data_IF_920410181574
#
_entry.id   IF_920410181574
#
_cell.length_a   1.000
_cell.length_b   1.000
_cell.length_c   1.000
_cell.angle_alpha   90.00
_cell.angle_beta   90.00
_cell.angle_gamma   90.00
#
_symmetry.space_group_name_H-M   'P 1'
#
loop_
_entity.id
_entity.type
_entity.pdbx_description
1 polymer ?
#
# COMPACT_ATOMS: atom_id res chain seq x y z
N UNK A 1 3.88 -26.19 7.13
CA UNK A 1 4.27 -25.13 8.00
C UNK A 1 4.31 -23.81 7.69
N UNK A 2 4.40 -23.40 6.90
CA UNK A 2 4.01 -21.40 6.63
C UNK A 2 3.04 -21.53 7.64
N UNK A 3 1.64 -21.82 6.99
CA UNK A 3 0.48 -21.14 7.68
C UNK A 3 0.61 -21.26 9.33
N UNK A 4 1.18 -22.42 9.84
CA UNK A 4 1.25 -22.77 11.31
C UNK A 4 2.97 -21.44 11.68
N UNK A 5 3.27 -21.26 10.62
CA UNK A 5 4.58 -20.37 11.59
C UNK A 5 3.89 -18.81 11.41
N UNK A 6 2.68 -18.35 10.39
CA UNK A 6 2.30 -17.25 10.37
C UNK A 6 1.05 -17.16 12.07
N UNK A 7 0.13 -18.36 12.29
CA UNK A 7 -0.26 -18.65 13.10
C UNK A 7 0.61 -18.88 14.41
N UNK A 8 1.71 -18.78 14.67
CA UNK A 8 2.67 -18.95 15.50
C UNK A 8 3.17 -17.42 15.63
N UNK A 9 3.62 -16.82 14.98
CA UNK A 9 3.76 -15.03 14.93
C UNK A 9 2.88 -14.41 15.87
N UNK A 10 1.73 -14.95 15.42
CA UNK A 10 0.20 -14.38 15.45
C UNK A 10 -0.06 -14.25 16.94
N UNK A 11 0.42 -15.92 17.45
CA UNK A 11 -0.26 -16.59 18.85
C UNK A 11 1.00 -15.70 19.53
N UNK A 12 2.17 -15.85 19.26
CA UNK A 12 3.25 -15.08 20.48
C UNK A 12 2.90 -13.37 20.31
N UNK A 13 2.19 -12.96 19.10
CA UNK A 13 1.94 -11.57 19.66
C UNK A 13 0.58 -11.31 20.63
N UNK A 14 -0.34 -12.57 20.47
CA UNK A 14 -1.45 -12.09 21.99
C UNK A 14 -0.85 -12.15 22.92
N UNK A 15 0.05 -13.02 23.41
CA UNK A 15 0.78 -12.27 24.94
C UNK A 15 1.43 -10.86 24.48
N UNK A 16 1.98 -10.92 23.03
CA UNK A 16 2.30 -9.28 23.22
C UNK A 16 0.95 -8.10 23.44
N UNK A 17 -0.23 -8.42 23.16
CA UNK A 17 -1.34 -7.54 23.18
C UNK A 17 -1.88 -7.38 24.61
N UNK A 18 -1.73 -8.26 25.16
CA UNK A 18 -2.18 -7.77 26.81
C UNK A 18 -0.85 -6.61 27.60
N UNK A 19 0.15 -7.02 26.76
CA UNK A 19 1.46 -6.34 27.54
C UNK A 19 1.41 -4.39 26.61
N UNK A 20 0.53 -4.88 25.15
CA UNK A 20 0.57 -3.65 24.50
C UNK A 20 -0.34 -2.82 24.96
N UNK A 21 -1.86 -3.28 25.34
CA UNK A 21 -2.74 -2.36 25.85
C UNK A 21 -2.72 -1.66 27.03
N UNK A 22 -1.34 -2.63 28.47
CA UNK A 22 -1.18 -1.92 29.11
C UNK A 22 -0.14 -0.78 29.17
N UNK A 23 0.43 -0.76 27.82
CA UNK A 23 1.39 -0.12 27.37
C UNK A 23 1.03 1.05 26.17
N UNK A 24 -0.37 0.93 26.24
CA UNK A 24 -0.33 1.80 25.09
C UNK A 24 -0.49 3.22 25.02
N UNK A 25 0.33 3.62 26.03
CA UNK A 25 0.93 5.13 25.61
C UNK A 25 2.05 5.44 25.84
N UNK A 26 2.86 4.24 25.20
CA UNK A 26 4.25 4.36 25.04
C UNK A 26 4.72 3.73 23.45
N UNK A 27 3.48 3.03 23.21
CA UNK A 27 3.34 2.58 21.60
C UNK A 27 3.28 3.82 20.50
N UNK A 28 3.90 4.13 19.86
CA UNK A 28 3.77 4.96 18.64
C UNK A 28 3.16 4.14 17.19
N UNK A 29 1.79 4.76 16.90
CA UNK A 29 0.57 4.05 15.95
C UNK A 29 2.11 3.51 14.65
N UNK A 30 1.20 2.81 13.87
CA UNK A 30 1.78 2.11 13.05
C UNK A 30 1.10 2.98 11.61
N UNK A 31 2.42 3.33 10.60
CA UNK A 31 1.81 3.84 9.70
C UNK A 31 2.50 3.03 8.30
N UNK A 32 1.57 2.62 7.32
CA UNK A 32 2.10 2.25 6.18
C UNK A 32 2.13 3.22 4.85
N UNK A 33 2.96 2.74 4.18
CA UNK A 33 2.94 4.26 3.00
C UNK A 33 3.84 3.58 1.79
N UNK A 34 3.90 3.70 0.92
CA UNK A 34 4.89 3.98 -0.27
C UNK A 34 4.35 4.04 -1.82
N UNK A 35 5.43 3.82 -2.61
CA UNK A 35 5.44 3.75 -4.10
C UNK A 35 5.60 2.85 -4.93
N UNK A 36 4.79 2.92 -6.27
CA UNK A 36 5.08 1.71 -7.25
C UNK A 36 6.52 2.19 -7.69
N UNK A 37 7.34 1.13 -8.27
CA UNK A 37 8.63 2.13 -9.03
C UNK A 37 8.09 2.02 -10.42
N UNK A 38 7.41 2.39 -10.63
CA UNK A 38 6.87 2.46 -12.41
C UNK A 38 7.62 3.62 -13.29
N UNK A 39 8.64 4.73 -12.48
CA UNK A 39 9.32 6.01 -12.52
C UNK A 39 9.84 6.32 -11.94
N UNK A 40 10.49 7.83 -11.89
CA UNK A 40 10.70 8.62 -11.25
C UNK A 40 9.90 9.42 -10.65
N UNK A 41 9.85 10.07 -9.56
CA UNK A 41 8.55 10.60 -8.82
C UNK A 41 9.08 12.16 -9.13
N UNK A 42 8.13 12.79 -9.12
CA UNK A 42 7.59 13.83 -9.92
C UNK A 42 7.32 14.73 -8.43
N UNK A 43 7.21 16.26 -9.02
CA UNK A 43 6.84 17.28 -8.02
C UNK A 43 5.44 16.76 -7.10
N UNK A 44 4.54 16.29 -8.36
CA UNK A 44 3.34 15.94 -7.17
C UNK A 44 3.43 14.65 -6.43
N UNK A 45 4.23 14.13 -5.97
CA UNK A 45 4.54 12.51 -5.51
C UNK A 45 5.06 13.62 -4.24
N UNK A 46 6.22 14.28 -4.16
CA UNK A 46 7.18 15.43 -3.30
C UNK A 46 6.21 16.12 -2.75
N UNK A 47 5.41 16.93 -3.14
CA UNK A 47 4.32 17.37 -2.16
C UNK A 47 3.44 16.47 -1.46
N UNK A 48 2.58 15.66 -2.82
CA UNK A 48 1.31 15.01 -2.00
C UNK A 48 1.50 13.94 -1.19
N UNK A 49 3.08 13.28 -0.98
CA UNK A 49 3.18 12.17 -0.45
C UNK A 49 4.97 12.27 0.36
N UNK A 50 5.48 12.37 -0.36
CA UNK A 50 7.05 12.38 0.52
C UNK A 50 7.26 13.29 1.16
N UNK A 51 7.21 14.87 1.26
CA UNK A 51 7.40 15.62 2.62
C UNK A 51 6.57 15.01 3.57
N UNK A 52 5.10 14.42 3.49
CA UNK A 52 4.51 14.70 4.51
C UNK A 52 5.16 13.66 5.00
N UNK A 53 5.56 11.98 4.55
CA UNK A 53 6.06 10.97 4.92
C UNK A 53 7.62 11.33 5.85
N UNK A 54 8.18 12.85 5.71
CA UNK A 54 9.51 13.19 5.73
C UNK A 54 9.31 13.91 7.60
N UNK A 55 7.41 14.51 7.62
CA UNK A 55 7.18 14.57 8.92
C UNK A 55 6.62 13.76 9.97
N UNK A 56 5.57 12.58 9.43
CA UNK A 56 5.22 11.55 10.19
C UNK A 56 6.46 10.69 10.70
N UNK A 57 6.81 10.26 10.26
CA UNK A 57 8.59 9.63 10.58
C UNK A 57 8.87 10.43 12.30
N UNK A 58 8.79 11.10 12.82
CA UNK A 58 8.92 11.74 14.16
C UNK A 58 7.92 11.11 14.91
N UNK A 59 6.52 11.04 14.40
CA UNK A 59 5.46 10.81 15.11
C UNK A 59 4.80 9.38 15.49
N UNK A 60 5.00 8.75 14.07
CA UNK A 60 5.03 7.20 14.02
C UNK A 60 5.98 6.40 13.70
N UNK A 61 5.37 5.05 13.96
CA UNK A 61 6.25 3.89 13.65
C UNK A 61 6.33 3.83 12.28
N UNK A 62 7.05 4.15 11.07
CA UNK A 62 6.64 4.31 9.94
C UNK A 62 7.39 3.23 8.97
N UNK A 63 6.72 3.19 8.17
CA UNK A 63 7.01 1.60 6.83
C UNK A 63 6.78 2.16 5.95
N UNK A 64 7.71 2.37 4.83
CA UNK A 64 7.72 2.52 3.46
C UNK A 64 8.05 1.67 2.62
N UNK A 65 6.98 1.44 1.73
CA UNK A 65 7.18 0.02 1.02
C UNK A 65 7.36 0.61 -0.28
N UNK A 66 8.31 0.15 -1.06
CA UNK A 66 8.57 -0.32 -2.69
C UNK A 66 7.74 -1.36 -3.32
N UNK A 67 6.54 -1.17 -3.90
CA UNK A 67 5.85 -2.07 -4.19
C UNK A 67 6.32 -2.65 -5.82
N UNK A 68 7.17 -3.23 -5.89
CA UNK A 68 7.68 -3.82 -7.14
C UNK A 68 7.05 -5.13 -7.45
N UNK A 69 6.64 -5.69 -6.76
CA UNK A 69 4.93 -7.03 -7.43
C UNK A 69 3.80 -6.21 -7.61
N UNK A 70 3.11 -5.41 -7.32
CA UNK A 70 2.14 -4.56 -7.10
C UNK A 70 2.65 -3.60 -8.71
N UNK A 71 3.67 -3.17 -9.09
CA UNK A 71 4.26 -2.47 -10.24
C UNK A 71 3.97 -3.27 -11.30
N UNK A 72 4.31 -4.64 -11.63
CA UNK A 72 4.20 -5.83 -12.01
C UNK A 72 2.73 -6.14 -12.64
N UNK A 73 1.62 -5.58 -12.12
CA UNK A 73 0.23 -5.91 -12.54
C UNK A 73 0.36 -5.23 -13.96
N UNK A 74 0.62 -3.85 -14.22
CA UNK A 74 0.33 -3.07 -15.40
C UNK A 74 1.50 -2.95 -16.36
N UNK A 75 2.70 -3.71 -15.33
CA UNK A 75 3.87 -3.35 -16.07
C UNK A 75 4.81 -4.58 -16.48
N UNK A 76 4.15 -5.60 -16.89
CA UNK A 76 4.39 -6.81 -16.62
C UNK A 76 5.37 -7.30 -18.10
N UNK A 77 5.30 -6.42 -19.07
CA UNK A 77 5.97 -6.28 -19.87
C UNK A 77 7.34 -5.72 -20.08
N UNK A 78 7.60 -5.11 -19.13
CA UNK A 78 8.67 -4.06 -18.89
C UNK A 78 9.33 -4.45 -17.58
N UNK A 79 9.39 -5.51 -16.60
CA UNK A 79 9.97 -5.89 -15.50
C UNK A 79 11.75 -5.13 -15.67
N UNK A 80 12.10 -5.07 -16.54
CA UNK A 80 13.59 -4.33 -16.42
C UNK A 80 13.26 -2.97 -15.77
N UNK A 81 12.28 -2.30 -16.20
CA UNK A 81 11.97 -0.98 -15.97
C UNK A 81 11.32 -0.88 -14.36
N UNK A 82 10.65 -1.81 -13.91
CA UNK A 82 10.43 -1.76 -12.60
C UNK A 82 11.38 -2.00 -11.82
N UNK A 83 12.48 -2.94 -11.87
CA UNK A 83 13.99 -3.03 -11.44
C UNK A 83 14.62 -1.61 -11.33
N UNK A 84 14.85 -1.08 -12.14
CA UNK A 84 15.61 -0.51 -12.37
C UNK A 84 14.75 1.14 -11.50
N UNK A 85 13.95 1.47 -11.46
CA UNK A 85 13.11 2.18 -10.74
C UNK A 85 12.87 1.86 -8.96
N UNK A 86 13.15 0.85 -8.59
CA UNK A 86 13.40 0.59 -7.44
C UNK A 86 14.23 1.63 -6.41
N UNK A 87 15.50 1.49 -6.94
CA UNK A 87 16.50 2.72 -6.21
C UNK A 87 16.16 3.99 -6.30
N UNK A 88 15.55 4.23 -7.47
CA UNK A 88 14.87 5.78 -8.14
C UNK A 88 14.10 6.22 -6.46
N UNK A 89 13.28 5.19 -6.22
CA UNK A 89 11.82 5.66 -5.48
C UNK A 89 12.60 5.54 -3.89
N UNK A 90 13.74 4.48 -3.89
CA UNK A 90 14.32 4.83 -2.25
C UNK A 90 15.11 6.28 -2.35
N UNK A 91 15.91 6.00 -3.39
CA UNK A 91 16.67 7.66 -3.43
C UNK A 91 15.88 8.79 -3.55
N UNK A 92 14.83 9.20 -3.95
CA UNK A 92 13.70 10.07 -4.12
C UNK A 92 13.26 10.57 -2.63
N UNK A 93 12.92 8.78 -1.83
CA UNK A 93 12.49 9.00 -0.60
C UNK A 93 13.16 9.50 0.72
N UNK A 94 14.72 9.23 0.25
CA UNK A 94 15.74 9.73 0.79
C UNK A 94 16.05 11.02 1.03
N UNK A 95 15.68 11.59 -0.51
CA UNK A 95 16.31 12.74 -0.62
C UNK A 95 15.40 13.91 -0.24
N UNK A 96 14.37 13.22 -0.36
CA UNK A 96 13.20 14.47 0.55
C UNK A 96 12.87 14.52 1.70
N UNK A 97 13.94 13.71 2.61
CA UNK A 97 14.17 13.99 4.20
C UNK A 97 13.51 12.62 4.63
N UNK A 98 13.46 11.76 4.29
CA UNK A 98 12.86 10.48 4.78
C UNK A 98 14.74 9.90 5.58
N UNK A 99 14.36 9.50 6.94
CA UNK A 99 14.95 9.13 7.64
C UNK A 99 15.65 7.59 7.92
N UNK A 100 16.55 6.78 7.23
CA UNK A 100 16.07 5.36 7.75
C UNK A 100 16.76 5.01 9.26
N UNK A 101 16.87 5.63 10.02
CA UNK A 101 17.54 5.52 11.41
C UNK A 101 16.15 5.61 12.12
N UNK A 102 14.80 6.41 11.35
CA UNK A 102 13.94 6.76 11.81
C UNK A 102 12.17 6.00 11.11
N UNK A 103 12.53 5.57 10.25
CA UNK A 103 11.78 5.01 9.31
C UNK A 103 12.22 3.67 8.47
N UNK A 104 11.41 2.55 8.32
CA UNK A 104 12.02 1.10 7.99
C UNK A 104 11.50 1.48 6.03
N UNK A 105 12.47 1.11 5.42
CA UNK A 105 12.01 1.49 3.83
C UNK A 105 12.40 -0.66 3.61
N UNK A 106 11.27 -0.66 2.53
CA UNK A 106 11.57 -2.05 2.54
C UNK A 106 10.62 -2.75 1.04
N UNK A 107 11.59 -3.18 0.24
CA UNK A 107 11.01 -3.54 -1.07
C UNK A 107 9.76 -4.76 -1.05
N UNK A 108 8.51 -4.59 -1.97
CA UNK A 108 7.83 -5.60 -1.23
C UNK A 108 8.12 -7.40 -1.37
N UNK A 109 8.72 -7.41 -3.00
CA UNK A 109 9.18 -8.97 -2.90
C UNK A 109 10.13 -9.27 -1.81
N UNK A 110 10.71 -8.92 -1.25
CA UNK A 110 11.68 -8.90 -0.06
C UNK A 110 11.06 -9.17 1.00
N UNK A 111 9.86 -9.36 1.17
CA UNK A 111 8.94 -9.97 2.27
C UNK A 111 7.50 -10.80 1.68
N UNK A 112 8.06 -12.18 1.54
CA UNK A 112 6.70 -13.12 0.73
C UNK A 112 6.22 -13.78 1.20
N UNK A 113 5.74 -12.99 2.87
CA UNK A 113 4.64 -13.01 3.50
C UNK A 113 3.75 -12.49 3.20
N UNK A 114 3.62 -11.03 2.72
CA UNK A 114 2.94 -10.31 1.71
C UNK A 114 1.96 -11.49 0.86
N UNK A 115 2.93 -12.22 -0.16
CA UNK A 115 2.53 -12.75 -1.04
C UNK A 115 1.35 -13.89 -0.38
N UNK A 116 2.02 -14.21 0.43
CA UNK A 116 1.12 -16.05 1.08
C UNK A 116 -0.21 -14.98 1.47
N UNK A 117 0.16 -14.09 2.46
CA UNK A 117 -1.14 -13.35 2.85
C UNK A 117 -2.33 -12.71 1.99
N UNK A 118 -1.82 -12.54 0.60
CA UNK A 118 -2.87 -12.60 -0.61
C UNK A 118 -3.38 -13.53 -1.10
N UNK A 119 -2.58 -14.70 -1.10
CA UNK A 119 -3.47 -15.41 -1.55
C UNK A 119 -4.50 -16.22 -0.14
N UNK A 120 -4.45 -15.87 1.09
CA UNK A 120 -5.10 -15.93 2.04
C UNK A 120 -6.48 -15.05 2.06
N UNK A 121 -6.13 -13.91 1.94
CA UNK A 121 -7.39 -13.25 1.76
C UNK A 121 -8.22 -13.09 0.65
N UNK A 122 -7.40 -13.46 -0.34
CA UNK A 122 -7.91 -13.84 -1.55
C UNK A 122 -9.44 -14.77 -1.74
N UNK A 123 -9.11 -15.96 -0.54
CA UNK A 123 -10.55 -16.31 -0.12
C UNK A 123 -11.51 -16.36 -0.01
N UNK A 124 -10.99 -15.06 0.32
CA UNK A 124 -12.48 -13.58 1.23
C UNK A 124 -12.69 -13.16 0.30
N UNK A 125 -12.75 -12.44 -0.90
CA UNK A 125 -13.42 -11.61 -1.48
C UNK A 125 -13.48 -11.99 -2.98
N UNK A 126 -14.70 -11.79 -3.33
CA UNK A 126 -15.53 -12.19 -4.42
C UNK A 126 -15.24 -11.29 -6.25
N UNK A 127 -15.01 -11.98 -6.99
CA UNK A 127 -14.69 -11.05 -8.46
C UNK A 127 -15.80 -9.85 -8.37
N UNK A 128 -16.65 -10.18 -8.13
CA UNK A 128 -17.89 -9.21 -8.09
C UNK A 128 -17.82 -8.17 -7.30
N UNK A 129 -16.96 -8.54 -5.90
CA UNK A 129 -16.06 -7.25 -5.27
C UNK A 129 -15.58 -6.26 -5.80
N UNK A 130 -14.44 -7.26 -6.56
CA UNK A 130 -13.37 -6.11 -6.63
C UNK A 130 -13.70 -5.58 -7.93
N UNK A 131 -14.20 -5.86 -8.98
CA UNK A 131 -15.00 -5.18 -10.23
C UNK A 131 -15.59 -3.88 -9.92
N UNK A 132 -16.70 -4.21 -8.58
CA UNK A 132 -17.63 -3.08 -8.17
C UNK A 132 -16.30 -1.99 -7.34
N UNK A 133 -15.19 -2.26 -7.22
CA UNK A 133 -14.64 -1.57 -6.89
C UNK A 133 -14.19 0.27 -7.74
N UNK A 134 -14.34 1.00 -7.13
CA UNK A 134 -14.32 2.28 -7.99
C UNK A 134 -13.04 2.63 -8.45
N UNK A 135 -11.76 2.66 -7.88
CA UNK A 135 -10.57 3.06 -8.21
C UNK A 135 -10.66 1.93 -9.14
N UNK A 136 -10.67 0.52 -9.01
CA UNK A 136 -10.45 -0.56 -9.91
C UNK A 136 -10.85 -0.14 -11.24
N UNK A 137 -12.13 0.61 -11.50
CA UNK A 137 -13.26 0.64 -12.74
C UNK A 137 -12.91 1.51 -13.14
N UNK A 138 -11.77 3.17 -12.70
CA UNK A 138 -11.46 4.11 -13.11
C UNK A 138 -10.37 3.12 -13.51
N UNK A 139 -9.33 3.34 -12.94
CA UNK A 139 -7.91 2.16 -13.67
C UNK A 139 -8.25 1.27 -15.03
N UNK A 140 -9.06 0.93 -15.37
CA UNK A 140 -9.83 -0.52 -15.99
C UNK A 140 -9.73 0.55 -17.37
N UNK A 141 -10.54 1.79 -17.49
CA UNK A 141 -11.09 2.91 -18.42
C UNK A 141 -9.55 3.65 -18.54
N UNK A 142 -8.60 3.67 -17.64
CA UNK A 142 -7.32 4.57 -18.09
C UNK A 142 -6.41 3.39 -19.27
N UNK A 143 -6.88 2.25 -18.57
CA UNK A 143 -5.56 1.19 -19.13
C UNK A 143 -6.31 0.08 -19.81
N UNK A 144 -7.42 0.10 -20.77
CA UNK A 144 -7.96 -0.50 -21.54
C UNK A 144 -7.30 -0.78 -22.62
N UNK A 145 -6.64 0.12 -22.88
CA UNK A 145 -5.48 -0.48 -24.52
C UNK A 145 -4.81 -2.08 -23.76
N UNK A 146 -4.40 -1.43 -22.58
CA UNK A 146 -2.90 -3.15 -22.38
C UNK A 146 -4.22 -3.91 -21.70
N UNK A 147 -5.60 -4.06 -21.85
CA UNK A 147 -6.45 -5.29 -21.71
C UNK A 147 -7.20 -5.63 -22.56
N UNK A 148 -6.58 -5.44 -23.98
CA UNK A 148 -7.78 -5.48 -24.93
C UNK A 148 -8.18 -7.03 -25.06
N UNK A 149 -7.02 -7.91 -24.69
CA UNK A 149 -7.32 -9.28 -24.74
C UNK A 149 -7.95 -9.77 -23.15
N UNK A 150 -8.17 -9.10 -22.52
CA UNK A 150 -9.23 -9.29 -21.09
C UNK A 150 -8.13 -9.29 -20.03
N UNK A 151 -8.96 -8.90 -18.38
CA UNK A 151 -8.18 -8.18 -17.73
C UNK A 151 -7.20 -9.11 -16.87
N UNK A 152 -6.48 -9.15 -16.50
CA UNK A 152 -5.46 -10.15 -15.59
C UNK A 152 -5.95 -10.26 -14.97
N UNK A 153 -5.75 -11.94 -13.99
CA UNK A 153 -5.97 -11.78 -12.40
C UNK A 153 -5.04 -10.95 -11.40
N UNK A 154 -3.93 -10.81 -11.90
CA UNK A 154 -2.89 -10.06 -11.17
C UNK A 154 -3.50 -8.73 -11.11
N UNK A 155 -4.32 -7.90 -12.07
CA UNK A 155 -4.60 -6.32 -12.31
C UNK A 155 -6.04 -6.66 -11.47
N UNK A 156 -6.68 -7.16 -11.37
CA UNK A 156 -8.22 -7.34 -10.41
C UNK A 156 -8.17 -7.80 -9.34
N UNK A 157 -6.29 -8.37 -9.08
CA UNK A 157 -6.24 -9.20 -7.74
C UNK A 157 -5.17 -8.02 -7.04
N UNK A 158 -5.19 -6.91 -7.73
CA UNK A 158 -3.83 -6.08 -6.81
C UNK A 158 -4.32 -5.18 -5.07
N UNK A 159 -6.09 -4.94 -5.33
CA UNK A 159 -6.59 -4.24 -4.08
C UNK A 159 -6.74 -5.41 -2.98
N UNK A 160 -6.36 -7.20 -3.02
CA UNK A 160 -6.16 -7.61 -2.01
C UNK A 160 -4.61 -7.89 -1.55
N UNK A 161 -3.91 -7.84 -2.73
CA UNK A 161 -2.37 -7.58 -2.43
C UNK A 161 -2.06 -6.38 -1.54
N UNK A 162 -2.48 -4.84 -2.22
CA UNK A 162 -2.40 -3.80 -1.33
C UNK A 162 -3.20 -4.07 0.10
N UNK A 163 -4.60 -4.91 0.08
CA UNK A 163 -4.53 -4.93 1.76
C UNK A 163 -3.98 -5.78 2.84
N UNK A 164 -2.89 -6.98 1.78
CA UNK A 164 -2.23 -7.81 2.59
C UNK A 164 -0.77 -7.11 3.13
N UNK A 165 -0.22 -6.09 1.93
CA UNK A 165 0.75 -4.81 2.38
C UNK A 165 0.45 -4.37 3.63
N UNK A 166 -1.07 -3.26 3.84
CA UNK A 166 -1.19 -2.79 5.29
C UNK A 166 -1.61 -3.71 6.53
N UNK A 167 -1.84 -5.03 6.10
CA UNK A 167 -2.42 -6.13 7.40
C UNK A 167 -1.10 -6.87 7.61
N UNK A 168 -0.26 -6.65 6.85
CA UNK A 168 1.09 -7.70 7.46
C UNK A 168 1.81 -6.66 8.22
N UNK A 169 1.97 -5.68 8.04
CA UNK A 169 2.46 -4.55 9.18
C UNK A 169 1.55 -4.35 10.28
N UNK A 170 0.37 -5.02 10.01
CA UNK A 170 -0.45 -4.26 11.25
C UNK A 170 -0.88 -2.94 11.30
N UNK A 171 -1.03 -1.93 10.39
CA UNK A 171 -0.79 -0.31 10.28
C UNK A 171 -2.07 0.12 10.77
N UNK A 172 -2.35 0.68 11.96
CA UNK A 172 -3.17 1.50 12.41
C UNK A 172 -3.72 2.86 11.37
N UNK A 173 -2.52 3.32 10.80
CA UNK A 173 -2.72 4.94 10.12
C UNK A 173 -2.15 3.99 8.14
N UNK A 174 -2.98 5.02 7.45
CA UNK A 174 -2.21 4.60 5.87
C UNK A 174 -3.02 6.09 5.08
N UNK A 175 -1.38 6.84 4.98
CA UNK A 175 -1.54 8.11 4.56
C UNK A 175 -2.19 7.95 2.99
N UNK A 176 -3.31 8.45 2.90
CA UNK A 176 -3.69 8.73 1.14
C UNK A 176 -4.40 9.76 0.69
N UNK A 177 -4.91 10.04 -0.15
CA UNK A 177 -5.36 10.37 -0.81
C UNK A 177 -7.07 10.45 -0.97
N UNK A 178 -7.73 11.21 -1.36
CA UNK A 178 -9.22 10.63 -1.33
C UNK A 178 -9.75 9.55 -2.28
N UNK A 179 -9.08 9.62 -3.14
CA UNK A 179 -9.40 8.66 -4.15
C UNK A 179 -8.71 7.32 -4.21
N UNK A 180 -8.05 7.00 -3.24
CA UNK A 180 -7.39 6.37 -2.60
C UNK A 180 -8.93 4.82 -0.94
N UNK A 181 -9.78 5.74 -1.07
CA UNK A 181 -10.07 5.60 0.02
C UNK A 181 -11.21 4.54 0.11
N UNK A 182 -11.80 4.10 -1.29
CA UNK A 182 -12.51 2.88 -1.59
C UNK A 182 -11.71 1.35 -1.50
N UNK A 183 -10.11 2.18 -1.61
CA UNK A 183 -9.13 0.70 -1.39
C UNK A 183 -8.92 0.28 0.09
N UNK A 184 -9.05 1.25 0.91
CA UNK A 184 -8.59 1.16 2.64
C UNK A 184 -10.03 0.65 2.57
N UNK A 185 -10.74 0.82 2.49
CA UNK A 185 -12.52 0.05 2.87
C UNK A 185 -12.37 -1.01 2.31
N UNK A 186 -12.25 -1.20 1.22
CA UNK A 186 -11.90 -2.81 1.26
C UNK A 186 -11.11 -3.73 2.15
N UNK A 187 -10.03 -2.80 2.32
CA UNK A 187 -8.76 -3.58 2.94
C UNK A 187 -9.38 -3.60 4.53
N UNK A 188 -10.13 -2.74 4.99
CA UNK A 188 -11.09 -3.14 6.28
C UNK A 188 -12.00 -4.17 6.33
N UNK A 189 -13.09 -4.18 4.66
CA UNK A 189 -13.76 -5.32 4.45
C UNK A 189 -13.16 -7.04 5.22
N UNK A 190 -11.87 -6.71 4.34
CA UNK A 190 -10.90 -8.03 4.50
C UNK A 190 -10.54 -8.66 5.93
N UNK A 191 -10.24 -7.40 6.33
CA UNK A 191 -9.99 -6.84 8.06
C UNK A 191 -11.13 -7.84 9.10
N UNK A 192 -12.08 -7.34 8.62
CA UNK A 192 -13.32 -7.50 9.71
C UNK A 192 -13.15 -8.97 9.41
N UNK A 193 -13.86 -9.35 8.08
CA UNK A 193 -14.37 -11.27 7.45
C UNK A 193 -13.10 -11.78 7.74
N UNK A 194 -11.89 -11.68 7.95
CA UNK A 194 -10.99 -12.47 8.61
C UNK A 194 -10.89 -12.49 10.26
N UNK A 195 -11.11 -11.51 10.76
CA UNK A 195 -11.18 -11.26 12.26
C UNK A 195 -12.42 -12.05 12.44
N UNK A 196 -13.52 -11.96 11.93
CA UNK A 196 -15.01 -13.10 12.27
C UNK A 196 -14.72 -14.41 12.31
N UNK A 197 -13.58 -14.78 11.42
CA UNK A 197 -13.16 -16.54 11.14
C UNK A 197 -12.22 -16.57 11.84
N UNK A 198 -11.21 -16.15 12.14
CA UNK A 198 -10.13 -16.38 12.72
C UNK A 198 -10.18 -15.94 14.41
N UNK A 199 -10.40 -14.96 14.68
CA UNK A 199 -10.65 -13.54 15.88
C UNK A 199 -9.65 -12.92 15.40
N UNK A 200 -9.62 -11.73 16.59
CA UNK A 200 -9.29 -10.23 16.16
C UNK A 200 -7.87 -10.32 15.99
N UNK A 201 -7.29 -10.28 15.27
CA UNK A 201 -5.73 -10.34 14.52
C UNK A 201 -5.28 -8.88 14.09
N UNK A 202 -6.23 -8.65 13.00
CA UNK A 202 -6.23 -7.68 12.16
C UNK A 202 -6.36 -6.08 12.73
N UNK A 203 -5.75 -5.29 12.81
CA UNK A 203 -6.42 -3.30 12.91
C UNK A 203 -7.33 -3.01 12.09
N UNK A 204 -8.28 -2.20 11.85
CA UNK A 204 -8.64 -1.71 11.18
C UNK A 204 -8.44 -0.47 10.84
N UNK A 205 -7.92 -0.32 9.41
CA UNK A 205 -6.74 0.85 8.93
C UNK A 205 -7.55 2.11 9.06
N UNK A 206 -7.37 3.44 9.77
CA UNK A 206 -7.63 4.33 9.40
C UNK A 206 -6.98 5.29 8.54
N UNK A 207 -8.00 6.24 7.43
CA UNK A 207 -7.13 7.03 6.74
C UNK A 207 -6.53 8.28 7.40
N UNK A 208 -5.15 8.54 6.90
CA UNK A 208 -4.63 9.59 7.08
C UNK A 208 -4.20 10.63 6.04
N UNK A 209 -5.81 11.49 5.76
CA UNK A 209 -5.60 12.45 5.14
C UNK A 209 -4.25 13.69 5.21
N UNK A 210 -3.74 13.81 3.99
CA UNK A 210 -2.70 14.46 4.10
C UNK A 210 -3.57 15.86 3.58
N UNK A 211 -2.49 17.12 4.45
CA UNK A 211 -2.88 18.52 4.26
C UNK A 211 -2.44 19.45 3.01
N UNK A 212 -1.81 18.48 2.48
CA UNK A 212 -1.24 18.89 0.85
C UNK A 212 -2.69 19.08 -0.56
N UNK A 213 -3.07 20.19 -1.20
CA UNK A 213 -4.07 20.24 -2.12
C UNK A 213 -3.39 19.09 -3.15
N UNK A 214 -3.99 18.48 -3.77
CA UNK A 214 -4.28 17.69 -5.40
C UNK A 214 -3.69 18.61 -6.03
N UNK A 215 -2.33 18.54 -6.81
CA UNK A 215 -1.47 19.92 -7.28
C UNK A 215 -2.40 19.45 -8.90
N UNK A 216 -2.18 19.75 -9.73
CA UNK A 216 -2.26 20.27 -11.01
C UNK A 216 -1.68 20.09 -11.83
N UNK A 217 -1.73 19.05 -12.46
CA UNK A 217 -0.53 19.34 -13.90
C UNK A 217 -0.12 20.81 -14.82
N UNK A 218 0.33 20.93 -15.35
CA UNK A 218 1.32 22.79 -15.58
C UNK A 218 0.51 22.58 -16.90
N UNK A 219 -0.75 22.01 -17.64
CA UNK A 219 -1.60 21.95 -18.15
C UNK A 219 -2.59 22.92 -17.60
N UNK A 220 -2.55 22.71 -15.99
CA UNK A 220 -4.10 23.22 -15.56
C UNK A 220 -5.08 22.57 -15.29
N UNK A 221 -4.96 22.01 -15.96
CA UNK A 221 -6.34 20.95 -16.40
C UNK A 221 -6.82 19.47 -15.44
N UNK A 222 -5.78 19.16 -15.78
CA UNK A 222 -5.76 17.52 -14.91
C UNK A 222 -4.98 17.12 -13.30
N UNK A 223 -5.42 16.43 -13.00
CA UNK A 223 -3.78 16.07 -11.85
C UNK A 223 -2.40 15.86 -12.26
N UNK A 224 -1.73 16.58 -12.05
CA UNK A 224 -0.02 16.11 -12.04
C UNK A 224 0.35 14.79 -12.51
N UNK A 225 0.50 14.44 -13.67
CA UNK A 225 1.16 13.29 -14.10
C UNK A 225 1.55 12.44 -15.33
N UNK A 226 2.83 11.57 -14.98
CA UNK A 226 3.68 11.50 -16.44
C UNK A 226 3.14 10.88 -17.39
N UNK A 227 2.35 9.87 -17.17
CA UNK A 227 1.40 9.56 -18.43
C UNK A 227 0.63 10.43 -19.20
N UNK A 228 0.30 11.68 -18.60
CA UNK A 228 -0.44 12.58 -19.31
C UNK A 228 0.82 13.83 -19.76
N UNK A 229 1.85 13.75 -19.22
CA UNK A 229 3.14 14.81 -19.78
C UNK A 229 2.42 15.83 -19.33
N UNK A 230 1.73 15.99 -18.34
CA UNK A 230 2.05 17.35 -17.86
C UNK A 230 2.79 17.27 -16.53
N UNK A 231 3.47 16.77 -16.34
CA UNK A 231 4.32 16.80 -14.91
C UNK A 231 5.84 16.97 -15.13
#
# INVERSE_FOLDING_TARGET
LSALRICLIIKRRKSCKLVRQQLSDFFMATILTGDRPTGQLHLGHLFGSLLNRAKLQAEYDTYVIVADVQALTDNFHHPDKVRDNVYEVVLDNLAAGLNPQQATIFIQSLVPEIAELTVFFSNLVTLARLERNPTVKTELEQKKDLFKGGVTYGFLGYPVSQAADILTFQADLVPVGQDQEPMLEQTREIARKFNSIYGRIFPEPKALLGDFPRLSGLDGNAKMSKSLGNA
#
